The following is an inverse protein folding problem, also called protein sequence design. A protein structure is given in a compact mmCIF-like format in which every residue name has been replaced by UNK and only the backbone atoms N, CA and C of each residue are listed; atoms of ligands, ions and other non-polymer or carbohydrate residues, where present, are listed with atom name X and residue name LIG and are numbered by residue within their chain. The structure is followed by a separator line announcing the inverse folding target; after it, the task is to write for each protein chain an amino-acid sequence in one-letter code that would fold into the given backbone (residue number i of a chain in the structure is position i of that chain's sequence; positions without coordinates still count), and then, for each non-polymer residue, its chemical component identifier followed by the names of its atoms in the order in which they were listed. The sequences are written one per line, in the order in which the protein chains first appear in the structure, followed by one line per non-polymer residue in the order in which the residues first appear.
data_IF_131093032743
#
_entry.id   IF_131093032743
#
_cell.length_a   1.000
_cell.length_b   1.000
_cell.length_c   1.000
_cell.angle_alpha   90.00
_cell.angle_beta   90.00
_cell.angle_gamma   90.00
#
_symmetry.space_group_name_H-M   'P 1'
#
loop_
_entity.id
_entity.type
_entity.pdbx_description
1 polymer ?
#
# COMPACT_ATOMS: atom_id res chain seq x y z
N UNK A 1 -48.01 -36.85 -24.59
CA UNK A 1 -49.38 -36.14 -25.49
C UNK A 1 -48.55 -35.24 -26.22
N UNK A 2 -47.99 -35.44 -27.83
CA UNK A 2 -49.08 -35.39 -28.64
C UNK A 2 -49.30 -34.01 -29.14
N UNK A 3 -48.84 -33.02 -30.03
CA UNK A 3 -48.92 -33.06 -31.71
C UNK A 3 -47.76 -32.44 -32.55
N UNK A 4 -47.58 -32.41 -33.38
CA UNK A 4 -46.80 -32.24 -34.75
C UNK A 4 -47.79 -31.56 -34.93
N UNK A 5 -47.81 -30.25 -36.35
CA UNK A 5 -48.22 -30.04 -37.10
C UNK A 5 -46.93 -29.50 -38.29
N UNK A 6 -47.06 -30.61 -39.15
CA UNK A 6 -46.39 -30.29 -40.67
C UNK A 6 -47.42 -29.42 -41.11
N UNK A 7 -47.73 -28.28 -42.22
CA UNK A 7 -48.12 -27.75 -43.47
C UNK A 7 -47.64 -27.70 -44.89
N UNK A 8 -47.27 -28.46 -45.77
CA UNK A 8 -46.79 -28.78 -46.64
C UNK A 8 -47.95 -28.06 -47.41
N UNK A 9 -47.09 -26.74 -48.68
CA UNK A 9 -47.80 -25.52 -49.56
C UNK A 9 -46.57 -26.31 -51.25
N UNK A 10 -47.51 -26.40 -52.12
CA UNK A 10 -46.55 -26.85 -53.70
C UNK A 10 -46.76 -26.02 -54.44
N UNK A 11 -46.11 -25.39 -55.21
CA UNK A 11 -45.83 -24.99 -56.50
C UNK A 11 -46.65 -24.39 -57.39
N UNK A 12 -46.69 -22.88 -57.73
CA UNK A 12 -47.16 -22.54 -59.43
C UNK A 12 -45.90 -22.15 -60.23
N UNK A 13 -45.87 -22.44 -61.28
CA UNK A 13 -44.62 -22.34 -61.99
C UNK A 13 -45.23 -21.10 -63.03
N UNK A 14 -45.17 -20.05 -63.15
CA UNK A 14 -45.24 -19.40 -64.59
C UNK A 14 -44.08 -18.75 -65.70
N UNK A 15 -44.26 -18.81 -67.03
CA UNK A 15 -43.38 -18.47 -68.17
C UNK A 15 -42.65 -17.58 -68.39
N UNK A 16 -41.10 -17.43 -68.59
CA UNK A 16 -40.40 -17.19 -69.88
C UNK A 16 -41.03 -15.54 -71.09
N UNK A 17 -40.51 -14.85 -70.91
CA UNK A 17 -39.16 -14.44 -72.07
C UNK A 17 -37.84 -13.33 -71.98
N UNK A 18 -37.11 -14.14 -72.87
CA UNK A 18 -35.70 -13.42 -73.55
C UNK A 18 -35.58 -12.19 -73.45
N UNK A 19 -34.13 -11.47 -73.51
CA UNK A 19 -34.04 -10.28 -74.03
C UNK A 19 -32.15 -9.77 -73.56
N UNK A 20 -31.09 -9.74 -74.67
CA UNK A 20 -30.62 -8.69 -74.32
C UNK A 20 -28.66 -8.68 -73.57
N UNK A 21 -27.97 -9.32 -74.79
CA UNK A 21 -26.49 -9.35 -73.89
C UNK A 21 -25.84 -7.99 -73.14
N UNK A 22 -25.23 -7.73 -72.17
CA UNK A 22 -23.94 -7.34 -72.28
C UNK A 22 -22.75 -7.91 -71.96
N UNK A 23 -22.16 -7.54 -72.36
CA UNK A 23 -20.40 -7.63 -72.38
C UNK A 23 -19.71 -7.13 -70.85
N UNK A 24 -19.76 -7.57 -69.69
CA UNK A 24 -18.88 -7.01 -69.13
C UNK A 24 -17.75 -8.14 -67.75
N UNK A 25 -16.43 -7.49 -68.31
CA UNK A 25 -15.55 -8.48 -68.06
C UNK A 25 -15.57 -9.30 -66.45
N UNK A 26 -15.12 -10.26 -66.82
CA UNK A 26 -14.40 -11.36 -65.41
C UNK A 26 -13.30 -10.51 -65.03
N UNK A 27 -13.46 -9.72 -64.38
CA UNK A 27 -11.87 -9.53 -63.57
C UNK A 27 -11.80 -10.44 -62.80
N UNK A 28 -10.71 -11.37 -63.55
CA UNK A 28 -9.74 -12.46 -62.57
C UNK A 28 -8.88 -11.04 -61.33
N UNK A 29 -9.08 -11.20 -59.84
CA UNK A 29 -8.73 -10.64 -59.22
C UNK A 29 -7.25 -11.30 -59.27
N UNK A 30 -6.27 -10.32 -59.26
CA UNK A 30 -4.64 -10.59 -58.64
C UNK A 30 -4.96 -11.31 -57.18
N UNK A 31 -4.24 -12.02 -57.04
CA UNK A 31 -3.77 -12.73 -55.75
C UNK A 31 -2.73 -11.85 -55.11
N UNK A 32 -1.90 -10.42 -55.97
CA UNK A 32 -1.17 -9.64 -55.07
C UNK A 32 -1.64 -8.26 -54.69
N UNK A 33 -3.03 -8.16 -54.79
CA UNK A 33 -3.43 -6.82 -54.15
C UNK A 33 -4.51 -6.37 -53.01
N UNK A 34 -3.93 -7.13 -52.52
CA UNK A 34 -4.91 -7.26 -51.18
C UNK A 34 -3.96 -5.90 -50.65
N UNK A 35 -4.58 -4.51 -50.57
CA UNK A 35 -4.05 -3.39 -49.92
C UNK A 35 -4.39 -4.21 -48.10
N UNK A 36 -3.01 -3.46 -47.67
CA UNK A 36 -2.74 -3.43 -46.33
C UNK A 36 -4.69 -3.25 -45.48
N UNK A 37 -4.84 -4.10 -44.71
CA UNK A 37 -6.17 -3.74 -43.63
C UNK A 37 -5.32 -2.14 -42.91
N UNK A 38 -5.61 -0.98 -42.84
CA UNK A 38 -5.85 -0.10 -41.94
C UNK A 38 -6.59 -0.50 -40.73
N UNK A 39 -5.96 -1.03 -40.11
CA UNK A 39 -6.91 -1.06 -38.96
C UNK A 39 -6.60 -1.95 -37.40
N UNK A 40 -4.92 -2.32 -37.19
CA UNK A 40 -4.90 -3.28 -35.54
C UNK A 40 -3.68 -3.03 -35.42
N UNK A 41 -3.61 -1.66 -34.96
CA UNK A 41 -2.20 -1.18 -34.23
C UNK A 41 -3.39 -0.69 -32.97
N UNK A 42 -2.66 -1.83 -31.58
CA UNK A 42 -3.34 -1.61 -30.58
C UNK A 42 -3.03 -0.47 -30.00
N UNK A 43 -3.70 -0.43 -29.06
CA UNK A 43 -3.41 0.80 -27.73
C UNK A 43 -2.95 0.20 -26.77
N UNK A 44 -1.29 0.95 -26.23
CA UNK A 44 -0.67 0.53 -24.99
C UNK A 44 -1.14 1.42 -24.23
N UNK A 45 -1.39 1.20 -23.03
CA UNK A 45 -1.37 1.97 -21.79
C UNK A 45 -0.81 1.17 -20.15
N UNK A 46 -0.33 2.13 -19.50
CA UNK A 46 0.69 1.70 -18.80
C UNK A 46 -0.26 2.13 -17.43
N UNK A 47 -0.67 1.44 -16.45
CA UNK A 47 -1.07 1.53 -15.03
C UNK A 47 -0.52 1.65 -14.13
N UNK A 48 -0.19 2.51 -13.65
CA UNK A 48 0.75 3.46 -11.87
C UNK A 48 -0.43 3.11 -10.82
N UNK A 49 0.28 2.87 -9.69
CA UNK A 49 0.03 3.27 -8.47
C UNK A 49 -0.43 4.41 -7.94
N UNK A 50 -0.80 5.41 -7.60
CA UNK A 50 -0.57 6.85 -7.09
C UNK A 50 -0.18 6.93 -5.49
N UNK A 51 -0.63 5.83 -4.55
CA UNK A 51 -0.05 6.00 -3.32
C UNK A 51 0.39 4.51 -3.04
N UNK A 52 1.94 4.52 -2.46
CA UNK A 52 2.38 3.57 -1.81
C UNK A 52 2.53 3.57 -0.08
N UNK A 53 2.80 2.55 0.65
CA UNK A 53 3.48 2.29 2.10
C UNK A 53 5.08 2.20 1.82
N UNK A 54 5.63 3.16 3.03
CA UNK A 54 6.95 3.14 2.91
C UNK A 54 7.77 1.88 2.58
N UNK A 55 8.67 1.35 2.10
CA UNK A 55 9.54 0.28 2.05
C UNK A 55 8.39 -1.08 1.35
N UNK A 56 7.40 -1.03 0.80
CA UNK A 56 6.14 -1.91 -0.15
C UNK A 56 6.57 -1.94 -1.76
N UNK A 57 7.52 -2.95 -2.38
CA UNK A 57 7.00 -2.50 -3.63
C UNK A 57 6.68 -2.06 -4.63
N UNK A 58 6.42 -1.37 -5.67
CA UNK A 58 5.27 -1.12 -7.08
C UNK A 58 5.14 -2.04 -7.77
N UNK A 59 4.20 -1.97 -8.16
CA UNK A 59 3.53 -2.78 -9.27
C UNK A 59 3.14 -1.55 -10.24
N UNK A 60 3.44 -2.30 -11.65
CA UNK A 60 3.31 -1.42 -12.59
C UNK A 60 2.94 -2.23 -13.89
N UNK A 61 1.39 -2.18 -14.44
CA UNK A 61 0.93 -3.27 -15.74
C UNK A 61 0.95 -2.28 -16.95
N UNK A 62 1.42 -2.95 -17.81
CA UNK A 62 0.54 -2.02 -19.39
C UNK A 62 -0.16 -3.64 -20.00
N UNK A 63 -1.26 -2.41 -20.68
CA UNK A 63 -2.39 -2.95 -20.70
C UNK A 63 -2.50 -2.77 -22.36
N UNK A 64 -3.07 -3.59 -22.94
CA UNK A 64 -3.15 -3.77 -24.49
C UNK A 64 -4.16 -3.95 -24.84
N UNK A 65 -4.77 -3.23 -26.05
CA UNK A 65 -6.12 -3.32 -26.14
C UNK A 65 -6.32 -3.23 -27.71
N UNK A 66 -6.85 -3.92 -28.70
CA UNK A 66 -7.28 -3.98 -29.88
C UNK A 66 -5.93 -4.77 -30.63
N UNK A 67 -5.43 -4.86 -31.81
CA UNK A 67 -4.02 -5.58 -32.63
C UNK A 67 -4.93 -6.57 -32.85
N UNK A 68 -3.80 -7.15 -33.69
CA UNK A 68 -3.75 -8.45 -34.22
C UNK A 68 -3.69 -9.95 -33.01
N UNK A 69 -4.96 -10.54 -32.77
CA UNK A 69 -5.27 -11.63 -31.56
C UNK A 69 -3.86 -12.70 -31.69
N UNK A 70 -3.31 -13.04 -33.35
CA UNK A 70 -2.17 -13.80 -33.70
C UNK A 70 -1.01 -13.64 -33.33
N UNK A 71 -0.71 -12.27 -32.42
CA UNK A 71 0.85 -11.87 -32.34
C UNK A 71 0.45 -12.03 -30.36
N UNK A 72 1.45 -12.82 -30.25
CA UNK A 72 1.76 -12.66 -28.95
C UNK A 72 3.11 -11.39 -28.53
N UNK A 73 3.05 -10.89 -27.81
CA UNK A 73 3.78 -9.45 -26.88
C UNK A 73 4.66 -9.80 -26.18
N UNK A 74 5.71 -8.97 -26.69
CA UNK A 74 6.74 -8.87 -26.17
C UNK A 74 7.12 -7.54 -25.30
N UNK A 75 7.59 -7.56 -24.20
CA UNK A 75 7.41 -6.38 -23.51
C UNK A 75 9.04 -6.06 -22.85
N UNK A 76 9.44 -5.17 -23.16
CA UNK A 76 10.76 -4.46 -22.50
C UNK A 76 10.13 -2.95 -21.83
N UNK A 77 10.70 -3.34 -20.52
CA UNK A 77 10.55 -2.02 -19.50
C UNK A 77 11.81 -1.25 -18.89
N UNK A 78 11.37 0.01 -18.94
CA UNK A 78 12.70 1.13 -18.62
C UNK A 78 12.01 1.88 -17.53
N UNK A 79 12.54 1.96 -16.09
CA UNK A 79 12.53 2.41 -15.08
C UNK A 79 13.26 3.51 -14.59
N UNK A 80 12.69 4.91 -13.84
CA UNK A 80 13.76 5.93 -13.75
C UNK A 80 13.67 5.92 -12.41
N UNK A 81 14.53 6.11 -11.80
CA UNK A 81 14.86 6.27 -10.18
C UNK A 81 14.93 5.02 -9.04
N UNK A 82 14.63 4.14 -10.00
CA UNK A 82 13.89 2.52 -9.43
C UNK A 82 14.71 1.49 -10.38
N UNK A 83 15.09 0.07 -9.51
CA UNK A 83 15.10 -1.27 -9.90
C UNK A 83 14.13 -1.73 -9.85
N UNK A 84 14.00 -2.36 -11.13
CA UNK A 84 12.96 -3.75 -11.13
C UNK A 84 13.66 -4.88 -10.62
N UNK A 85 12.49 -5.68 -9.66
CA UNK A 85 13.21 -6.98 -9.28
C UNK A 85 12.47 -7.95 -10.00
N UNK A 86 11.50 -7.80 -10.62
CA UNK A 86 11.50 -8.87 -11.27
C UNK A 86 9.73 -8.86 -12.48
N UNK A 87 9.66 -9.15 -13.16
CA UNK A 87 9.03 -9.45 -14.23
C UNK A 87 9.27 -8.51 -15.43
N UNK A 88 10.91 -8.87 -16.00
CA UNK A 88 11.23 -7.40 -16.89
C UNK A 88 10.38 -7.65 -18.17
N UNK A 89 10.84 -9.04 -18.73
CA UNK A 89 9.71 -9.36 -19.75
C UNK A 89 8.42 -9.13 -19.74
N UNK A 90 7.10 -8.98 -18.98
CA UNK A 90 6.41 -9.66 -18.73
C UNK A 90 5.29 -8.63 -18.65
N UNK A 91 4.10 -8.88 -18.69
CA UNK A 91 3.29 -7.41 -18.83
C UNK A 91 2.96 -6.60 -17.84
N UNK A 92 3.68 -7.10 -16.24
CA UNK A 92 4.19 -6.64 -14.89
C UNK A 92 4.93 -6.52 -14.62
N UNK A 93 5.70 -5.56 -14.14
CA UNK A 93 6.79 -5.74 -13.43
C UNK A 93 6.58 -4.88 -12.14
N UNK A 94 7.42 -5.39 -11.19
CA UNK A 94 7.39 -5.10 -9.47
C UNK A 94 8.97 -4.36 -9.70
N UNK A 95 8.87 -3.48 -8.70
CA UNK A 95 9.91 -2.52 -8.55
C UNK A 95 10.22 -2.21 -7.33
N UNK A 96 11.37 -1.62 -6.90
CA UNK A 96 11.79 -1.54 -5.56
C UNK A 96 11.23 -0.63 -4.96
N UNK A 97 11.05 -0.57 -3.15
CA UNK A 97 10.10 0.29 -2.83
C UNK A 97 11.15 1.74 -2.55
N UNK A 98 10.30 2.97 -2.64
CA UNK A 98 11.18 4.11 -2.77
C UNK A 98 11.62 4.69 -1.62
N UNK A 99 12.48 5.08 -1.68
CA UNK A 99 13.18 5.31 -0.28
C UNK A 99 12.16 6.71 0.34
N UNK A 100 12.40 7.43 -1.00
CA UNK A 100 11.90 8.84 -0.56
C UNK A 100 10.72 9.34 -1.59
N UNK A 101 9.62 9.86 -1.20
CA UNK A 101 8.28 10.46 -1.95
C UNK A 101 8.79 11.19 -3.26
N UNK A 102 7.87 11.13 -4.43
CA UNK A 102 8.53 12.08 -5.88
C UNK A 102 8.00 11.33 -7.11
N UNK A 103 7.98 11.77 -7.93
CA UNK A 103 7.62 11.45 -9.27
C UNK A 103 8.48 10.44 -9.77
N UNK A 104 7.62 8.80 -10.17
CA UNK A 104 8.55 7.98 -10.60
C UNK A 104 7.86 7.76 -12.23
N UNK A 105 8.58 7.39 -13.25
CA UNK A 105 8.13 7.31 -14.53
C UNK A 105 8.97 5.32 -14.84
N UNK A 106 7.31 4.93 -15.62
CA UNK A 106 7.79 3.46 -16.08
C UNK A 106 7.22 3.83 -17.50
N UNK A 107 8.26 2.60 -18.36
CA UNK A 107 7.64 3.54 -19.64
C UNK A 107 8.19 1.68 -20.39
N UNK A 108 6.64 1.13 -20.73
CA UNK A 108 7.37 -0.33 -21.35
C UNK A 108 7.09 0.08 -23.06
N UNK A 109 8.05 -0.11 -23.64
CA UNK A 109 7.93 -0.38 -25.49
C UNK A 109 7.84 -2.49 -25.05
N UNK A 110 6.13 -2.26 -25.98
CA UNK A 110 5.61 -3.48 -26.49
C UNK A 110 6.19 -4.10 -28.17
N UNK A 111 6.88 -5.23 -28.05
CA UNK A 111 7.12 -6.04 -29.48
C UNK A 111 6.41 -6.99 -29.69
N UNK A 112 5.92 -7.19 -31.24
CA UNK A 112 5.31 -8.44 -31.55
C UNK A 112 4.54 -8.02 -32.75
N UNK A 113 3.91 -6.71 -33.03
CA UNK A 113 3.25 -5.73 -33.51
C UNK A 113 3.89 -5.22 -35.02
N UNK A 114 3.13 -4.91 -36.02
CA UNK A 114 3.98 -3.64 -36.95
C UNK A 114 4.68 -2.50 -36.19
N UNK A 115 5.63 -2.21 -37.30
CA UNK A 115 6.42 -1.43 -37.15
C UNK A 115 5.96 0.59 -36.96
N UNK A 116 4.99 0.53 -37.92
CA UNK A 116 3.98 1.15 -37.99
C UNK A 116 3.01 1.59 -36.79
N UNK A 117 2.94 0.80 -36.00
CA UNK A 117 2.30 1.14 -34.54
C UNK A 117 2.85 2.07 -33.48
N UNK A 118 2.42 2.65 -32.68
CA UNK A 118 3.44 3.40 -31.46
C UNK A 118 2.85 2.38 -30.33
N UNK A 119 4.15 1.40 -30.45
CA UNK A 119 4.16 0.61 -29.36
C UNK A 119 4.69 0.93 -27.58
N UNK A 120 4.88 2.23 -27.71
CA UNK A 120 5.68 2.72 -26.31
C UNK A 120 4.34 3.58 -25.77
N UNK A 121 4.33 3.05 -24.35
CA UNK A 121 3.36 3.59 -23.12
C UNK A 121 4.38 4.10 -21.76
N UNK A 122 3.59 4.97 -21.53
CA UNK A 122 4.90 5.80 -19.92
C UNK A 122 3.43 5.81 -18.90
N UNK A 123 3.65 5.84 -18.11
CA UNK A 123 2.43 6.62 -16.84
C UNK A 123 3.86 7.14 -15.86
N UNK A 124 3.23 7.98 -14.99
CA UNK A 124 4.21 8.51 -14.21
C UNK A 124 3.58 8.64 -12.63
N UNK A 125 3.93 8.68 -11.73
CA UNK A 125 3.23 8.84 -10.25
C UNK A 125 3.72 9.70 -9.60
N UNK A 126 2.98 10.07 -8.72
CA UNK A 126 3.79 10.79 -7.69
C UNK A 126 3.35 10.39 -6.64
N UNK A 127 4.24 9.40 -6.27
CA UNK A 127 4.42 8.79 -4.85
C UNK A 127 4.45 9.54 -3.63
N UNK A 128 2.95 9.41 -2.70
CA UNK A 128 2.82 9.56 -1.54
C UNK A 128 3.23 8.87 -0.60
N UNK A 129 4.25 8.56 0.20
CA UNK A 129 4.76 7.61 1.11
C UNK A 129 3.85 7.97 2.44
N UNK A 130 3.04 6.90 2.73
CA UNK A 130 2.08 6.88 3.65
C UNK A 130 3.37 6.61 4.32
N UNK A 131 3.26 7.24 6.04
CA UNK A 131 4.03 7.69 7.09
C UNK A 131 4.04 6.66 7.68
N UNK A 132 4.57 5.74 8.49
CA UNK A 132 4.47 4.31 9.72
C UNK A 132 4.91 5.19 11.01
N UNK A 133 4.42 4.67 12.25
CA UNK A 133 4.30 5.13 13.20
C UNK A 133 5.91 4.23 13.19
N UNK A 134 6.93 4.62 14.06
CA UNK A 134 8.07 4.51 14.13
C UNK A 134 8.88 4.43 15.82
N UNK A 135 9.12 3.44 16.33
CA UNK A 135 9.72 2.97 17.46
C UNK A 135 10.88 4.00 17.65
N UNK A 136 10.69 5.02 18.01
CA UNK A 136 11.81 5.68 18.84
C UNK A 136 12.60 5.44 19.95
N UNK A 137 11.80 4.65 20.86
CA UNK A 137 12.77 3.64 21.83
C UNK A 137 11.63 3.10 23.08
N UNK A 138 12.28 2.56 23.85
CA UNK A 138 11.69 1.91 25.22
C UNK A 138 12.60 2.14 26.39
N UNK A 139 12.21 1.92 27.49
CA UNK A 139 12.82 1.57 28.66
C UNK A 139 12.00 0.94 29.50
N UNK A 140 12.57 -0.22 30.40
CA UNK A 140 12.41 -0.83 31.32
C UNK A 140 12.13 -0.01 33.07
N UNK A 141 12.27 -1.19 33.66
CA UNK A 141 11.73 -1.18 35.66
C UNK A 141 12.67 -0.24 35.74
N UNK A 142 13.83 -0.23 35.41
CA UNK A 142 14.91 0.63 35.73
C UNK A 142 14.79 2.29 34.71
N UNK A 143 15.06 3.56 35.77
CA UNK A 143 14.99 4.48 34.86
C UNK A 143 16.48 4.93 34.89
N UNK A 144 17.30 4.34 34.32
CA UNK A 144 18.68 4.88 34.48
C UNK A 144 18.48 5.22 32.86
N UNK A 145 18.17 4.72 31.82
CA UNK A 145 17.88 5.43 30.46
C UNK A 145 16.61 5.41 30.01
N UNK A 146 15.85 6.25 31.22
CA UNK A 146 14.50 7.24 30.37
C UNK A 146 14.61 8.50 30.34
N UNK A 147 15.66 9.15 30.63
CA UNK A 147 15.72 10.28 30.35
C UNK A 147 16.69 10.78 28.45
N UNK A 148 17.51 9.44 28.60
CA UNK A 148 18.00 9.33 26.94
C UNK A 148 16.92 8.83 26.54
N UNK A 149 16.19 7.76 26.16
CA UNK A 149 15.31 7.75 25.57
C UNK A 149 14.29 8.90 25.32
N UNK A 150 13.74 9.37 25.96
CA UNK A 150 12.79 10.62 26.39
C UNK A 150 13.44 11.94 25.35
N UNK A 151 14.89 11.79 25.36
CA UNK A 151 15.94 12.74 24.35
C UNK A 151 15.95 12.43 23.04
N UNK A 152 15.56 10.94 23.05
CA UNK A 152 16.14 10.35 20.90
C UNK A 152 14.35 10.85 20.73
N UNK A 153 13.58 10.69 21.50
CA UNK A 153 12.12 10.77 21.40
C UNK A 153 11.68 12.74 20.87
N UNK A 154 12.48 13.25 21.38
CA UNK A 154 12.06 14.73 21.23
C UNK A 154 12.80 15.06 19.85
N UNK A 155 13.98 14.34 20.08
CA UNK A 155 14.72 14.52 18.63
C UNK A 155 14.32 14.15 17.54
N UNK A 156 13.83 12.64 17.15
CA UNK A 156 12.57 12.27 16.12
C UNK A 156 11.17 13.23 16.27
N UNK A 157 10.69 14.04 17.48
CA UNK A 157 9.70 14.86 16.71
C UNK A 157 9.72 16.25 16.48
N UNK A 158 11.32 16.62 16.57
CA UNK A 158 11.41 17.86 15.78
C UNK A 158 11.55 17.62 14.43
N UNK A 159 11.95 16.36 13.54
CA UNK A 159 11.63 16.35 12.30
C UNK A 159 9.91 16.07 11.55
N UNK A 160 9.85 16.66 12.44
CA UNK A 160 8.00 16.11 11.64
C UNK A 160 7.39 17.29 12.88
N UNK A 161 6.38 18.34 12.57
CA UNK A 161 5.99 19.05 13.71
C UNK A 161 4.82 18.98 13.85
N UNK A 162 4.70 18.12 12.56
CA UNK A 162 2.75 17.49 12.77
C UNK A 162 2.38 16.14 13.51
N UNK A 163 3.81 15.76 13.60
CA UNK A 163 3.60 14.05 14.39
C UNK A 163 3.65 14.52 15.76
N UNK A 164 2.74 13.56 16.60
CA UNK A 164 2.45 13.24 17.83
C UNK A 164 3.76 12.23 18.66
N UNK A 165 4.04 12.49 19.72
CA UNK A 165 5.07 11.06 20.21
C UNK A 165 3.86 10.45 21.44
N UNK A 166 4.05 9.24 21.32
CA UNK A 166 3.27 8.10 21.89
C UNK A 166 3.83 7.52 23.16
N UNK A 167 3.46 7.69 24.64
CA UNK A 167 4.00 7.39 25.56
C UNK A 167 2.81 5.53 25.81
N UNK A 168 3.42 4.55 25.44
CA UNK A 168 2.58 3.29 25.69
C UNK A 168 3.76 2.69 26.94
N UNK A 169 2.65 2.72 28.36
CA UNK A 169 3.04 2.50 29.54
C UNK A 169 2.55 1.08 30.30
N UNK A 170 2.97 0.04 30.03
CA UNK A 170 2.76 -0.84 30.87
C UNK A 170 3.38 -1.13 32.52
N UNK A 171 2.34 -2.05 33.26
CA UNK A 171 2.61 -2.11 34.20
C UNK A 171 3.50 -3.66 34.10
N UNK A 172 4.16 -4.02 35.15
CA UNK A 172 4.51 -5.68 35.49
C UNK A 172 3.70 -5.93 36.46
N UNK A 173 4.01 -7.58 36.51
CA UNK A 173 3.29 -8.50 36.98
C UNK A 173 2.79 -8.05 38.31
N UNK A 174 4.15 -7.86 38.97
CA UNK A 174 4.33 -6.94 40.16
C UNK A 174 4.17 -5.66 40.80
N UNK A 175 3.54 -4.63 39.53
CA UNK A 175 3.15 -3.27 39.85
C UNK A 175 2.04 -3.22 40.52
N UNK A 176 2.25 -2.29 41.54
CA UNK A 176 1.18 -1.22 41.88
C UNK A 176 -0.25 -0.42 40.85
N UNK A 177 -1.11 -0.50 41.70
CA UNK A 177 -2.30 0.04 40.78
C UNK A 177 -1.75 1.82 40.29
N UNK A 178 -2.11 1.97 38.79
CA UNK A 178 -1.60 2.71 38.68
C UNK A 178 -0.58 3.54 38.18
N UNK A 179 0.61 2.50 37.60
CA UNK A 179 1.80 2.38 38.00
C UNK A 179 2.79 3.10 36.44
N UNK A 180 1.87 2.23 35.75
CA UNK A 180 2.06 2.58 34.67
C UNK A 180 1.68 4.23 34.11
N UNK A 181 0.22 4.16 34.39
CA UNK A 181 -0.14 5.61 34.50
C UNK A 181 0.78 6.97 35.22
N UNK A 182 1.24 6.35 36.17
CA UNK A 182 2.59 7.46 36.58
C UNK A 182 3.79 7.85 35.80
N UNK A 183 4.13 6.24 35.76
CA UNK A 183 5.20 6.17 34.76
C UNK A 183 5.33 7.16 33.33
N UNK A 184 3.86 7.62 32.54
CA UNK A 184 3.70 8.01 31.49
C UNK A 184 3.36 9.28 31.89
N UNK A 185 2.97 9.96 33.38
CA UNK A 185 2.76 11.02 33.50
C UNK A 185 4.24 11.78 33.85
N UNK A 186 4.97 11.07 34.46
CA UNK A 186 6.22 11.59 34.34
C UNK A 186 7.43 11.98 33.12
N UNK A 187 6.95 10.64 32.27
CA UNK A 187 7.65 10.63 30.72
C UNK A 187 7.07 12.38 30.16
N UNK A 188 5.79 12.20 30.14
CA UNK A 188 5.23 13.58 29.77
C UNK A 188 5.47 14.81 30.33
N UNK A 189 5.16 14.83 31.55
CA UNK A 189 5.72 16.00 32.37
C UNK A 189 7.24 16.62 32.30
N UNK A 190 8.37 15.22 32.00
CA UNK A 190 9.90 15.64 31.75
C UNK A 190 9.78 16.10 30.13
N UNK A 191 8.67 15.54 28.99
CA UNK A 191 8.86 16.09 27.53
C UNK A 191 8.70 17.70 27.54
N UNK A 192 7.26 17.51 28.27
CA UNK A 192 6.55 18.98 28.39
C UNK A 192 7.59 19.99 29.25
N UNK A 193 8.08 20.13 30.71
CA UNK A 193 8.62 20.68 31.65
C UNK A 193 10.29 21.30 30.85
N UNK A 194 10.90 19.80 30.84
CA UNK A 194 12.50 20.15 30.19
C UNK A 194 12.76 20.39 28.92
N UNK A 195 11.73 19.80 27.84
CA UNK A 195 11.86 19.72 26.63
C UNK A 195 11.25 20.94 26.10
N UNK A 196 10.49 21.71 26.23
CA UNK A 196 9.48 22.22 26.26
C UNK A 196 8.40 21.89 24.72
N UNK A 197 8.05 20.55 24.84
CA UNK A 197 7.32 20.12 23.72
C UNK A 197 5.90 20.73 24.44
N UNK A 198 4.83 21.25 23.28
CA UNK A 198 3.54 21.50 23.40
C UNK A 198 2.69 20.18 24.12
N UNK A 199 1.84 19.58 25.56
CA UNK A 199 1.50 18.69 25.81
C UNK A 199 0.09 18.34 24.93
N UNK A 200 0.08 19.13 23.97
CA UNK A 200 -0.69 18.71 22.83
C UNK A 200 0.03 17.50 21.85
N UNK A 201 1.05 17.66 21.87
CA UNK A 201 1.71 16.53 21.03
C UNK A 201 2.23 15.52 22.12
N UNK A 202 2.20 15.22 22.92
CA UNK A 202 2.41 14.09 24.00
C UNK A 202 1.01 13.11 24.43
N UNK A 203 1.08 11.85 23.33
CA UNK A 203 -0.30 10.97 24.12
C UNK A 203 0.68 10.31 24.64
N UNK A 204 -0.34 9.95 25.91
CA UNK A 204 -0.07 8.62 26.99
C UNK A 204 -1.33 7.88 26.95
N UNK A 205 -0.51 6.58 26.59
CA UNK A 205 -1.56 5.31 26.47
C UNK A 205 -1.40 4.88 27.96
N UNK A 206 -2.38 3.86 28.44
CA UNK A 206 -2.08 2.53 29.16
C UNK A 206 -2.53 0.99 28.10
N UNK A 207 -1.08 0.70 28.04
CA UNK A 207 -1.08 -0.19 28.03
C UNK A 207 -1.63 -1.71 28.74
N UNK A 208 -1.95 -1.77 29.59
CA UNK A 208 -2.08 -2.51 30.33
C UNK A 208 -0.94 -3.25 31.21
N UNK A 209 -0.70 -4.69 31.48
CA UNK A 209 0.33 -5.54 31.86
C UNK A 209 0.97 -6.12 31.17
N UNK A 210 2.78 -6.45 31.12
CA UNK A 210 3.86 -7.20 31.00
C UNK A 210 4.25 -7.92 32.20
N UNK A 211 5.19 -9.01 31.97
CA UNK A 211 5.76 -9.49 32.76
C UNK A 211 6.61 -8.57 33.82
N UNK A 212 7.51 -7.50 33.48
CA UNK A 212 7.80 -5.99 33.57
C UNK A 212 7.59 -4.97 33.21
N UNK A 213 7.66 -3.97 33.97
CA UNK A 213 7.11 -2.45 33.78
C UNK A 213 8.06 -2.17 32.21
N UNK A 214 7.17 -1.30 31.58
CA UNK A 214 8.21 -1.24 30.22
C UNK A 214 7.42 -0.22 29.99
N UNK A 215 8.15 0.86 29.30
CA UNK A 215 7.19 2.19 28.25
C UNK A 215 7.92 2.00 26.93
N UNK A 216 6.96 2.16 26.57
CA UNK A 216 7.32 1.99 24.49
C UNK A 216 7.18 3.05 24.07
N UNK A 217 8.37 4.11 23.65
CA UNK A 217 8.41 5.12 22.98
C UNK A 217 8.21 5.57 21.06
N UNK A 218 7.02 5.80 20.77
CA UNK A 218 6.99 5.86 19.45
C UNK A 218 6.43 7.30 18.83
N UNK A 219 6.64 7.62 17.20
CA UNK A 219 6.09 9.24 16.80
C UNK A 219 5.59 8.55 15.80
N UNK A 220 4.34 9.05 15.93
CA UNK A 220 2.99 9.16 15.19
C UNK A 220 3.05 9.71 14.22
N UNK A 221 3.57 9.79 12.84
CA UNK A 221 2.82 10.74 11.82
C UNK A 221 1.43 11.51 12.23
N UNK A 222 0.94 12.61 11.44
CA UNK A 222 -0.43 13.29 11.14
C UNK A 222 -1.07 12.33 10.71
N UNK A 223 -2.48 12.22 10.80
CA UNK A 223 -3.37 11.16 10.20
C UNK A 223 -3.14 9.61 10.43
N UNK A 224 -2.35 8.86 10.91
CA UNK A 224 -2.19 8.01 11.15
C UNK A 224 -2.44 6.95 12.50
N UNK A 225 -2.48 5.95 12.04
CA UNK A 225 -3.24 5.18 13.64
C UNK A 225 -2.43 4.86 14.25
N UNK A 226 -1.99 5.20 15.76
CA UNK A 226 -0.72 4.89 16.52
C UNK A 226 -0.45 3.01 16.99
N UNK A 227 0.12 2.59 16.88
CA UNK A 227 0.18 0.86 17.23
C UNK A 227 -0.41 0.41 18.63
N UNK A 228 -1.05 -0.80 18.68
CA UNK A 228 -1.81 -1.13 19.53
C UNK A 228 -1.06 -1.13 20.57
N UNK A 229 -1.49 -1.20 21.73
CA UNK A 229 -0.82 -1.71 23.00
C UNK A 229 -1.04 -3.44 23.09
N UNK A 230 0.32 -3.90 23.85
CA UNK A 230 0.25 -4.99 23.02
C UNK A 230 0.81 -6.07 25.28
N UNK A 231 -0.42 -6.00 25.80
CA UNK A 231 -0.12 -6.31 27.04
C UNK A 231 -0.10 -8.10 26.83
N UNK A 232 0.79 -8.59 27.88
CA UNK A 232 1.37 -9.73 28.16
C UNK A 232 1.08 -10.68 29.46
N UNK A 233 0.46 -9.91 30.36
CA UNK A 233 -0.65 -10.56 31.10
C UNK A 233 -1.65 -10.37 31.82
N UNK A 234 -2.84 -11.00 31.87
CA UNK A 234 -4.33 -10.39 32.26
C UNK A 234 -3.95 -10.00 33.63
N UNK A 235 -4.98 -8.70 33.41
CA UNK A 235 -5.22 -7.60 34.58
C UNK A 235 -5.80 -8.44 36.05
N UNK A 236 -6.15 -9.72 35.87
CA UNK A 236 -6.49 -10.14 37.22
C UNK A 236 -5.42 -11.70 37.83
N UNK A 237 -4.31 -11.83 37.07
CA UNK A 237 -3.17 -12.32 37.34
C UNK A 237 -2.00 -11.03 38.21
N UNK A 238 -2.19 -9.77 37.71
CA UNK A 238 -1.25 -9.05 38.45
C UNK A 238 -1.37 -9.20 40.27
N UNK A 239 -0.14 -9.28 40.86
CA UNK A 239 0.08 -9.29 42.31
C UNK A 239 0.86 -8.43 42.82
N UNK A 240 0.41 -6.96 43.30
CA UNK A 240 0.93 -5.65 43.76
C UNK A 240 1.48 -6.44 45.13
N UNK A 241 2.72 -5.65 45.48
CA UNK A 241 3.16 -6.33 46.55
C UNK A 241 2.26 -5.29 47.71
N UNK A 242 2.53 -6.24 48.71
CA UNK A 242 1.18 -5.51 50.14
C UNK A 242 1.70 -4.53 50.80
N UNK A 243 1.06 -3.33 51.01
CA UNK A 243 1.39 -2.18 51.45
C UNK A 243 1.92 -2.31 52.83
N UNK A 244 2.74 -1.59 52.78
CA UNK A 244 4.16 -1.02 53.83
C UNK A 244 2.96 -1.35 54.90
N UNK A 245 3.23 -2.00 56.15
CA UNK A 245 3.19 -2.01 57.48
C UNK A 245 3.33 -0.73 58.06
N UNK A 246 2.14 0.14 58.24
CA UNK A 246 2.10 1.69 59.37
C UNK A 246 3.00 1.04 60.15
N UNK A 247 3.90 1.59 60.77
CA UNK A 247 4.35 1.91 62.27
C UNK A 247 3.27 2.55 62.90
N UNK A 248 3.40 1.53 64.00
CA UNK A 248 2.65 2.38 65.65
C UNK A 248 3.59 3.34 65.50
N UNK A 249 2.84 4.34 65.97
CA UNK A 249 3.60 5.83 66.74
C UNK A 249 3.51 5.54 67.89
N UNK A 250 5.09 5.22 68.14
CA UNK A 250 5.33 4.97 69.36
C UNK A 250 4.74 6.25 70.31
N UNK A 251 4.62 6.55 71.04
CA UNK A 251 3.71 7.44 71.53
C UNK A 251 4.98 7.96 72.65
N UNK A 252 5.75 9.19 72.16
CA UNK A 252 6.38 9.95 72.93
C UNK A 252 5.62 9.89 74.35
N UNK A 253 6.70 9.74 75.32
CA UNK A 253 6.16 9.68 76.99
C UNK A 253 7.01 11.13 76.94
#
# INVERSE_FOLDING_TARGET
MRKAKVALVVLLALLVPAGADNSSAQSVADPRNQTPLIGDCPTVAVSCVDTAVFGAPLTFTANISGGDPAVTPTYKWTVTDLRILSGRDTHTITVEAPMRGGAFKATVEVGGYDRACTMTASCETNLILEPIPVKAGEYGKYFDDEKAQLSDLYDELRKDPTAQGYLVCYGGRRSRRDEARRRCERGRDYLGRTRGITAGRIVTVDGGFREEPLTELWVVPSGVTPPPASPTVDPSEVRPPAPPRRARRRGRR
#
